data_IF_159227932936
#
_entry.id   IF_159227932936
#
_cell.length_a   1.000
_cell.length_b   1.000
_cell.length_c   1.000
_cell.angle_alpha   90.00
_cell.angle_beta   90.00
_cell.angle_gamma   90.00
#
_symmetry.space_group_name_H-M   'P 1'
#
loop_
_entity.id
_entity.type
_entity.pdbx_description
1 polymer ?
#
# COMPACT_ATOMS: atom_id res chain seq x y z
N UNK A 1 -3.68 -42.77 -14.42
CA UNK A 1 -3.34 -41.98 -15.66
C UNK A 1 -4.32 -40.91 -15.60
N UNK A 2 -5.64 -41.37 -15.97
CA UNK A 2 -7.13 -39.86 -15.93
C UNK A 2 -7.13 -39.25 -15.21
N UNK A 3 -7.33 -39.74 -13.99
CA UNK A 3 -7.72 -38.58 -12.66
C UNK A 3 -6.19 -37.61 -12.54
N UNK A 4 -5.12 -38.53 -12.16
CA UNK A 4 -3.90 -37.69 -12.58
C UNK A 4 -3.94 -36.33 -13.45
N UNK A 5 -4.31 -36.61 -14.37
CA UNK A 5 -4.17 -35.34 -15.65
C UNK A 5 -5.43 -34.75 -15.38
N UNK A 6 -6.74 -34.90 -14.63
CA UNK A 6 -7.35 -34.05 -14.29
C UNK A 6 -7.24 -33.14 -12.76
N UNK A 7 -6.63 -34.27 -12.19
CA UNK A 7 -5.69 -33.58 -10.91
C UNK A 7 -4.83 -32.42 -11.11
N UNK A 8 -4.24 -32.35 -12.55
CA UNK A 8 -3.19 -31.38 -12.44
C UNK A 8 -3.75 -30.42 -13.18
N UNK A 9 -4.64 -30.58 -14.29
CA UNK A 9 -5.39 -29.50 -15.39
C UNK A 9 -6.23 -28.71 -14.14
N UNK A 10 -7.02 -29.14 -12.75
CA UNK A 10 -7.30 -28.52 -11.68
C UNK A 10 -6.61 -28.01 -11.24
N UNK A 11 -5.88 -28.50 -10.73
CA UNK A 11 -4.67 -27.61 -9.60
C UNK A 11 -4.03 -26.04 -10.81
N UNK A 12 -3.30 -26.93 -12.23
CA UNK A 12 -3.37 -25.17 -12.82
C UNK A 12 -4.07 -23.98 -12.90
N UNK A 13 -5.25 -24.71 -13.21
CA UNK A 13 -6.48 -24.00 -13.22
C UNK A 13 -6.62 -22.83 -11.68
N UNK A 14 -6.46 -23.45 -10.33
CA UNK A 14 -5.99 -22.83 -9.29
C UNK A 14 -4.82 -21.83 -9.53
N UNK A 15 -3.93 -21.71 -9.73
CA UNK A 15 -2.80 -21.39 -9.82
C UNK A 15 -2.87 -19.98 -10.47
N UNK A 16 -3.60 -20.33 -11.93
CA UNK A 16 -4.49 -19.08 -12.69
C UNK A 16 -4.87 -18.70 -12.03
N UNK A 17 -5.88 -18.92 -11.82
CA UNK A 17 -7.08 -17.48 -10.59
C UNK A 17 -6.28 -16.84 -9.65
N UNK A 18 -5.66 -18.00 -8.74
CA UNK A 18 -5.06 -17.16 -7.17
C UNK A 18 -3.90 -16.06 -8.30
N UNK A 19 -2.87 -16.28 -9.37
CA UNK A 19 -2.24 -15.35 -10.09
C UNK A 19 -2.70 -13.87 -10.65
N UNK A 20 -4.32 -14.30 -10.90
CA UNK A 20 -5.22 -13.09 -11.61
C UNK A 20 -5.52 -12.36 -10.13
N UNK A 21 -5.90 -13.17 -9.26
CA UNK A 21 -6.66 -12.50 -8.35
C UNK A 21 -5.27 -11.67 -7.51
N UNK A 22 -4.23 -12.03 -7.16
CA UNK A 22 -3.12 -10.82 -6.80
C UNK A 22 -2.87 -10.20 -7.44
N UNK A 23 -2.76 -10.15 -9.24
CA UNK A 23 -2.49 -9.11 -10.02
C UNK A 23 -3.64 -7.81 -9.89
N UNK A 24 -5.04 -8.60 -9.57
CA UNK A 24 -6.13 -7.43 -9.56
C UNK A 24 -6.12 -6.69 -8.04
N UNK A 25 -5.89 -7.41 -7.12
CA UNK A 25 -5.23 -7.11 -5.72
C UNK A 25 -4.19 -5.95 -5.61
N UNK A 26 -2.87 -6.20 -6.66
CA UNK A 26 -1.81 -5.05 -6.70
C UNK A 26 -2.58 -4.14 -7.65
N UNK A 27 -3.00 -3.99 -8.62
CA UNK A 27 -3.42 -2.95 -9.79
C UNK A 27 -4.63 -2.29 -8.81
N UNK A 28 -5.45 -2.47 -7.70
CA UNK A 28 -6.37 -2.13 -6.80
C UNK A 28 -5.31 -1.15 -6.24
N UNK A 29 -4.44 -1.96 -4.99
CA UNK A 29 -3.61 -1.18 -4.26
C UNK A 29 -2.25 -0.04 -5.09
N UNK A 30 -2.02 0.25 -6.17
CA UNK A 30 -1.27 0.98 -6.89
C UNK A 30 -2.65 1.96 -7.04
N UNK A 31 -3.96 2.36 -7.42
CA UNK A 31 -4.86 2.95 -7.78
C UNK A 31 -4.90 3.86 -6.23
N UNK A 32 -5.14 2.90 -4.91
CA UNK A 32 -5.47 3.71 -4.35
C UNK A 32 -4.14 4.57 -3.77
N UNK A 33 -3.06 4.08 -3.73
CA UNK A 33 -1.64 4.51 -3.60
C UNK A 33 -1.51 5.89 -4.25
N UNK A 34 -1.68 5.75 -5.51
CA UNK A 34 -2.22 7.71 -6.70
C UNK A 34 -2.88 8.07 -6.34
N UNK A 35 -4.38 7.93 -5.53
CA UNK A 35 -5.51 8.54 -5.09
C UNK A 35 -4.86 8.88 -3.61
N UNK A 36 -4.22 8.80 -2.89
CA UNK A 36 -3.80 9.01 -1.47
C UNK A 36 -2.63 10.22 -1.63
N UNK A 37 -2.03 9.54 -2.97
CA UNK A 37 -0.88 10.97 -3.29
C UNK A 37 -1.10 12.03 -3.66
N UNK A 38 -2.53 11.98 -4.33
CA UNK A 38 -2.78 13.06 -5.11
C UNK A 38 -3.77 13.84 -4.06
N UNK A 39 -4.19 12.86 -2.86
CA UNK A 39 -4.81 13.75 -1.50
C UNK A 39 -3.91 14.73 -0.75
N UNK A 40 -2.55 13.90 -0.69
CA UNK A 40 -1.62 14.51 -0.13
C UNK A 40 -0.91 15.66 -0.59
N UNK A 41 -0.44 15.76 -1.39
CA UNK A 41 -0.20 16.71 -2.60
C UNK A 41 -1.73 18.07 -2.42
N UNK A 42 -2.73 17.87 -2.46
CA UNK A 42 -3.65 19.21 -2.09
C UNK A 42 -3.61 19.65 -1.28
N UNK A 43 -3.37 18.49 0.12
CA UNK A 43 -3.82 18.78 1.40
C UNK A 43 -2.35 19.81 1.92
N UNK A 44 -0.85 19.42 1.26
CA UNK A 44 0.03 20.11 1.29
C UNK A 44 0.66 21.81 0.78
N UNK A 45 -0.86 22.03 -0.17
CA UNK A 45 -0.94 22.84 -1.04
C UNK A 45 -1.94 23.85 0.16
N UNK A 46 -2.91 23.39 0.94
CA UNK A 46 -3.62 23.86 1.90
C UNK A 46 -3.49 24.01 3.69
N UNK A 47 -1.84 23.18 3.53
CA UNK A 47 -2.12 23.51 4.79
C UNK A 47 -1.05 24.92 5.25
N UNK A 48 -1.16 25.40 6.52
CA UNK A 48 -0.30 26.66 6.82
C UNK A 48 0.83 26.31 7.07
N UNK A 49 2.14 27.05 6.81
CA UNK A 49 3.55 26.56 6.97
C UNK A 49 3.97 26.34 8.36
N UNK A 50 2.93 26.60 9.59
CA UNK A 50 3.30 26.42 10.76
C UNK A 50 2.70 25.45 11.57
N UNK A 51 1.89 24.26 10.79
CA UNK A 51 1.54 23.18 11.03
C UNK A 51 2.76 22.01 11.45
N UNK A 52 3.06 21.70 12.31
CA UNK A 52 3.68 20.12 12.95
C UNK A 52 3.57 19.03 11.45
N UNK A 53 2.71 18.94 10.30
CA UNK A 53 3.11 18.21 9.18
C UNK A 53 2.84 19.33 8.14
N UNK A 54 3.59 20.59 7.85
CA UNK A 54 4.04 21.31 7.01
C UNK A 54 4.86 21.04 6.36
N UNK A 55 6.02 19.99 6.47
CA UNK A 55 6.83 19.37 5.57
C UNK A 55 6.00 17.66 6.00
N UNK A 56 5.20 17.53 4.68
CA UNK A 56 4.52 16.26 4.57
C UNK A 56 5.74 14.82 3.95
N UNK A 57 6.67 15.82 2.77
CA UNK A 57 8.04 15.09 2.63
C UNK A 57 8.89 14.36 3.45
N UNK A 58 9.11 15.13 4.28
CA UNK A 58 9.78 14.71 5.78
C UNK A 58 9.65 13.61 6.19
N UNK A 59 7.72 13.72 6.49
CA UNK A 59 6.78 12.90 7.62
C UNK A 59 6.78 11.60 6.77
N UNK A 60 7.23 11.30 5.13
CA UNK A 60 7.03 10.49 4.57
C UNK A 60 8.47 9.79 4.84
N UNK A 61 9.48 10.24 4.16
CA UNK A 61 11.08 9.76 4.33
C UNK A 61 11.23 9.12 6.19
N UNK A 62 11.02 10.13 7.08
CA UNK A 62 11.03 9.47 8.43
C UNK A 62 9.96 8.28 8.83
N UNK A 63 8.37 7.83 8.33
CA UNK A 63 8.14 7.12 8.37
C UNK A 63 8.46 5.63 8.37
N UNK A 64 8.58 4.95 9.28
CA UNK A 64 8.64 3.28 9.36
C UNK A 64 7.74 2.82 9.90
N UNK A 65 7.49 1.43 9.30
CA UNK A 65 6.26 0.27 9.88
C UNK A 65 6.72 -0.34 11.00
N UNK A 66 5.71 -0.34 11.97
CA UNK A 66 5.97 -1.26 13.37
C UNK A 66 5.50 -2.24 12.68
N UNK A 67 6.01 -3.53 12.62
CA UNK A 67 5.48 -4.69 12.30
C UNK A 67 5.12 -5.60 13.25
N UNK A 68 5.37 -4.86 14.82
CA UNK A 68 4.93 -5.39 16.15
C UNK A 68 3.37 -5.10 16.40
N UNK A 69 3.30 -3.60 16.01
CA UNK A 69 1.83 -2.76 16.36
C UNK A 69 0.71 -2.44 15.59
N UNK A 70 1.65 -3.19 13.75
CA UNK A 70 1.02 -2.91 12.85
C UNK A 70 0.66 -1.70 12.52
N UNK A 71 1.40 -0.68 12.20
CA UNK A 71 1.06 0.99 12.18
C UNK A 71 2.49 1.10 12.07
N UNK A 72 1.83 2.36 10.87
CA UNK A 72 3.11 3.39 10.46
C UNK A 72 3.70 4.64 11.64
N UNK A 73 4.71 4.16 12.09
CA UNK A 73 4.87 5.27 12.96
C UNK A 73 5.28 6.57 12.02
N UNK A 74 4.63 7.85 12.50
CA UNK A 74 5.24 9.49 11.66
C UNK A 74 5.51 9.78 13.22
N UNK A 75 6.59 10.79 12.81
CA UNK A 75 7.44 11.70 13.35
C UNK A 75 7.02 13.02 13.02
N UNK A 76 6.09 13.59 13.57
CA UNK A 76 5.63 15.27 13.62
C UNK A 76 6.86 16.01 13.98
N UNK A 77 6.90 17.22 13.44
CA UNK A 77 7.90 18.42 13.94
C UNK A 77 7.62 18.75 14.85
N UNK A 78 8.61 18.85 16.21
CA UNK A 78 7.71 19.27 17.53
C UNK A 78 7.81 18.09 18.11
N UNK A 79 8.36 16.63 18.87
CA UNK A 79 7.70 15.56 20.03
C UNK A 79 9.21 15.25 19.63
N UNK A 80 10.06 15.78 20.27
CA UNK A 80 11.54 15.55 21.16
C UNK A 80 11.13 15.73 22.54
#
# INVERSE_FOLDING_TARGET
>A
HKRLKNDNEDLQHEFEHDRQRYLNTIRTQEKQLLLFCAILEKMSSTMQHNCNYGNIDKIIEQARYDEEKKNMNINAIGSD
#
